data_IF_175787158981
#
_entry.id   IF_175787158981
#
_cell.length_a   1.000
_cell.length_b   1.000
_cell.length_c   1.000
_cell.angle_alpha   90.00
_cell.angle_beta   90.00
_cell.angle_gamma   90.00
#
_symmetry.space_group_name_H-M   'P 1'
#
loop_
_entity.id
_entity.type
_entity.pdbx_description
1 polymer ?
#
# COMPACT_ATOMS: atom_id res chain seq x y z
N UNK A 1 -3.29 -16.96 -1.99
CA UNK A 1 -3.28 -16.19 -3.98
C UNK A 1 -1.84 -16.52 -3.95
N UNK A 2 -1.12 -16.07 -3.66
CA UNK A 2 0.14 -16.95 -4.25
C UNK A 2 0.53 -18.52 -3.39
N UNK A 3 -0.36 -18.82 -2.45
CA UNK A 3 0.12 -20.13 -2.07
C UNK A 3 -1.03 -21.08 -2.41
N UNK A 4 -1.73 -20.98 -3.47
CA UNK A 4 -2.63 -21.74 -4.22
C UNK A 4 -2.45 -22.23 -5.41
N UNK A 5 -1.32 -21.95 -6.33
CA UNK A 5 -0.71 -22.42 -7.45
C UNK A 5 -1.72 -21.65 -8.89
N UNK A 6 -2.41 -21.52 -8.51
CA UNK A 6 -3.40 -20.34 -9.49
C UNK A 6 -3.17 -19.38 -10.41
N UNK A 7 -2.03 -18.95 -9.31
CA UNK A 7 -0.91 -17.60 -10.15
C UNK A 7 -0.08 -18.75 -10.06
N UNK A 8 1.08 -18.88 -11.17
CA UNK A 8 1.98 -19.43 -11.66
C UNK A 8 3.54 -18.09 -11.57
N UNK A 9 3.91 -18.11 -10.55
CA UNK A 9 5.21 -17.21 -10.53
C UNK A 9 6.20 -17.03 -11.79
N UNK A 10 6.48 -18.01 -11.78
CA UNK A 10 6.74 -18.95 -13.47
C UNK A 10 6.51 -18.31 -14.62
N UNK A 11 5.42 -17.95 -14.50
CA UNK A 11 5.13 -16.83 -15.39
C UNK A 11 5.55 -15.51 -15.57
N UNK A 12 6.29 -15.26 -16.04
CA UNK A 12 7.05 -13.66 -16.42
C UNK A 12 6.10 -12.84 -16.27
N UNK A 13 5.21 -12.90 -17.03
CA UNK A 13 3.77 -11.74 -16.90
C UNK A 13 3.41 -11.32 -15.58
N UNK A 14 3.16 -12.37 -14.92
CA UNK A 14 2.99 -11.81 -13.67
C UNK A 14 4.09 -11.48 -12.83
N UNK A 15 5.09 -12.40 -12.79
CA UNK A 15 6.02 -11.73 -11.73
C UNK A 15 7.02 -10.48 -12.46
N UNK A 16 6.70 -9.61 -13.59
CA UNK A 16 6.46 -8.36 -13.89
C UNK A 16 5.86 -7.49 -13.18
N UNK A 17 4.44 -7.94 -12.84
CA UNK A 17 3.22 -7.04 -12.62
C UNK A 17 3.41 -7.15 -11.23
N UNK A 18 4.07 -7.73 -10.52
CA UNK A 18 4.09 -8.04 -9.08
C UNK A 18 5.28 -7.15 -8.62
N UNK A 19 6.55 -7.08 -9.61
CA UNK A 19 7.64 -6.20 -9.67
C UNK A 19 7.30 -4.93 -9.57
N UNK A 20 6.15 -4.58 -10.69
CA UNK A 20 6.06 -3.36 -10.87
C UNK A 20 5.23 -2.55 -9.58
N UNK A 21 4.51 -3.15 -9.22
CA UNK A 21 3.36 -3.19 -8.48
C UNK A 21 4.53 -2.39 -6.71
N UNK A 22 5.22 -3.74 -6.69
CA UNK A 22 6.12 -3.72 -5.56
C UNK A 22 6.85 -2.46 -5.81
N UNK A 23 7.71 -1.70 -6.60
CA UNK A 23 8.74 -0.85 -7.11
C UNK A 23 7.80 0.53 -6.71
N UNK A 24 6.27 0.68 -7.40
CA UNK A 24 5.39 1.47 -7.26
C UNK A 24 5.27 1.73 -5.80
N UNK A 25 4.91 0.84 -4.88
CA UNK A 25 4.25 1.39 -3.98
C UNK A 25 5.40 1.62 -2.74
N UNK A 26 6.76 0.78 -2.99
CA UNK A 26 7.88 1.07 -2.26
C UNK A 26 8.17 1.96 -1.30
N UNK A 27 8.17 3.23 -2.34
CA UNK A 27 8.50 4.91 -2.09
C UNK A 27 7.29 5.34 -0.94
N UNK A 28 6.03 4.64 -0.52
CA UNK A 28 5.56 5.24 0.23
C UNK A 28 5.41 4.00 1.72
N UNK A 29 5.79 2.91 1.38
CA UNK A 29 5.56 1.68 2.08
C UNK A 29 6.58 2.01 3.34
N UNK A 30 7.89 2.03 2.73
CA UNK A 30 9.09 2.11 2.81
C UNK A 30 9.60 2.90 4.41
N UNK A 31 9.09 4.44 3.96
CA UNK A 31 9.42 5.73 4.96
C UNK A 31 8.18 4.51 6.12
N UNK A 32 7.01 4.44 5.72
CA UNK A 32 5.75 3.94 7.09
C UNK A 32 6.32 2.96 7.62
N UNK A 33 7.32 2.01 7.39
CA UNK A 33 8.06 0.86 7.53
C UNK A 33 8.84 1.24 8.81
N UNK A 34 9.54 1.93 8.58
CA UNK A 34 10.69 2.39 9.31
C UNK A 34 10.50 3.41 10.90
N UNK A 35 9.33 3.49 10.70
CA UNK A 35 8.22 4.56 11.75
C UNK A 35 7.31 3.12 12.46
N UNK A 36 7.04 2.19 12.20
CA UNK A 36 6.32 1.36 13.15
C UNK A 36 7.16 0.38 13.80
N UNK A 37 7.12 -0.27 14.92
CA UNK A 37 7.78 -0.97 15.72
C UNK A 37 7.87 -1.92 15.18
N UNK A 38 8.75 -2.61 15.56
CA UNK A 38 8.50 -4.10 14.82
C UNK A 38 7.48 -4.98 15.27
N UNK A 39 7.09 -5.44 14.10
CA UNK A 39 5.56 -6.42 14.33
C UNK A 39 5.91 -8.04 14.39
N UNK A 40 6.79 -8.61 14.56
CA UNK A 40 6.92 -10.00 14.48
C UNK A 40 7.20 -10.32 12.94
N UNK A 41 7.92 -9.24 12.06
CA UNK A 41 7.88 -9.73 10.50
C UNK A 41 6.92 -10.06 9.45
N UNK A 42 5.37 -9.47 10.69
CA UNK A 42 4.70 -9.18 9.36
C UNK A 42 4.82 -7.43 9.16
N UNK A 43 4.18 -7.55 8.07
CA UNK A 43 4.71 -5.89 6.92
C UNK A 43 3.04 -5.31 7.06
N UNK A 44 2.90 -4.11 8.14
CA UNK A 44 1.35 -3.64 8.16
C UNK A 44 1.44 -2.01 7.62
N UNK A 45 2.72 -2.03 6.99
CA UNK A 45 2.85 -0.42 6.45
C UNK A 45 1.24 -0.50 5.05
N UNK A 46 1.08 -0.93 4.70
CA UNK A 46 0.34 -1.09 4.00
C UNK A 46 -1.28 -1.00 4.63
N UNK A 47 -1.58 -1.14 5.56
CA UNK A 47 -2.95 -1.05 6.43
C UNK A 47 -2.89 0.83 6.97
N UNK A 48 -1.58 0.69 7.09
CA UNK A 48 -1.22 2.31 7.64
C UNK A 48 -1.67 3.75 6.38
N UNK A 49 -0.83 2.85 5.05
CA UNK A 49 -1.23 3.82 4.08
C UNK A 49 -2.54 4.08 3.77
N UNK A 50 -3.33 2.76 3.69
CA UNK A 50 -4.15 2.60 3.03
C UNK A 50 -5.59 3.90 3.99
N UNK A 51 -4.76 4.24 5.72
CA UNK A 51 -5.69 4.38 6.62
C UNK A 51 -5.61 5.70 6.80
N UNK A 52 -4.00 6.28 5.94
CA UNK A 52 -3.29 7.53 5.81
C UNK A 52 -4.51 8.14 4.24
N UNK A 53 -4.63 7.03 3.20
CA UNK A 53 -5.46 8.32 2.30
C UNK A 53 -6.87 8.15 2.71
N UNK A 54 -7.13 7.23 3.43
CA UNK A 54 -8.78 7.52 3.66
C UNK A 54 -9.12 8.77 4.36
N UNK A 55 -8.30 8.95 5.52
CA UNK A 55 -8.30 10.18 6.25
C UNK A 55 -8.07 11.02 5.73
N UNK A 56 -6.85 11.35 4.71
CA UNK A 56 -6.79 12.55 3.70
C UNK A 56 -7.94 12.53 2.83
N UNK A 57 -8.48 11.98 2.38
CA UNK A 57 -9.73 11.74 1.20
C UNK A 57 -10.75 12.11 2.24
N UNK A 58 -11.32 12.18 3.18
CA UNK A 58 -12.17 12.81 3.71
C UNK A 58 -11.72 14.20 4.54
N UNK A 59 -10.57 14.27 5.05
CA UNK A 59 -10.60 15.59 5.67
C UNK A 59 -10.91 16.44 4.61
N UNK A 60 -10.20 16.04 3.18
CA UNK A 60 -10.44 17.25 2.03
C UNK A 60 -12.05 17.45 1.56
N UNK A 61 -12.87 16.23 1.71
CA UNK A 61 -14.31 16.51 1.15
C UNK A 61 -14.60 16.73 2.47
N UNK A 62 -14.61 16.60 3.53
CA UNK A 62 -15.50 17.66 4.75
C UNK A 62 -14.85 18.61 4.99
N UNK A 63 -13.96 18.82 4.87
CA UNK A 63 -13.29 20.27 5.59
C UNK A 63 -12.51 21.22 4.04
N UNK A 64 -11.94 20.49 3.31
CA UNK A 64 -11.28 21.88 2.27
C UNK A 64 -12.30 21.83 1.02
N UNK A 65 -13.01 20.85 0.38
CA UNK A 65 -14.05 21.26 -0.85
C UNK A 65 -14.81 21.87 -0.47
N UNK A 66 -16.08 22.24 0.79
CA UNK A 66 -16.69 23.53 1.45
C UNK A 66 -15.94 24.47 2.09
N UNK A 67 -14.72 24.58 2.03
CA UNK A 67 -14.30 25.76 2.29
C UNK A 67 -13.67 26.72 1.35
N UNK A 68 -13.16 26.10 0.33
CA UNK A 68 -12.77 26.60 -1.21
C UNK A 68 -13.63 26.46 -2.31
N UNK A 69 -15.16 26.46 -2.26
CA UNK A 69 -15.79 25.51 -3.23
C UNK A 69 -17.14 26.56 -2.21
#
# INVERSE_FOLDING_TARGET
LFAFNVINSRNQFVAMIGDFLYKATEPLLRPIRRILPDLGGIDLSPIVLFLIIFFLQRFIWTTIAPAVL
#
